data_IF_674760277208
#
_entry.id   IF_674760277208
#
_cell.length_a   1.000
_cell.length_b   1.000
_cell.length_c   1.000
_cell.angle_alpha   90.00
_cell.angle_beta   90.00
_cell.angle_gamma   90.00
#
_symmetry.space_group_name_H-M   'P 1'
#
loop_
_entity.id
_entity.type
_entity.pdbx_description
1 polymer ?
#
# COMPACT_ATOMS: atom_id res chain seq x y z
N UNK A 1 13.73 -51.00 -2.84
CA UNK A 1 12.92 -50.11 -3.15
C UNK A 1 13.27 -49.02 -2.03
N UNK A 2 13.19 -49.21 -0.25
CA UNK A 2 13.25 -48.36 0.54
C UNK A 2 14.33 -46.95 0.50
N UNK A 3 15.64 -47.43 0.13
CA UNK A 3 16.35 -46.91 -0.34
C UNK A 3 16.35 -45.92 -1.44
N UNK A 4 15.77 -46.41 -2.92
CA UNK A 4 15.58 -46.03 -4.15
C UNK A 4 14.61 -44.48 -3.55
N UNK A 5 13.44 -45.04 -2.97
CA UNK A 5 12.67 -44.21 -2.72
C UNK A 5 13.11 -43.08 -1.92
N UNK A 6 13.86 -43.38 -1.11
CA UNK A 6 14.22 -41.98 -0.41
C UNK A 6 14.86 -41.20 -0.84
N UNK A 7 16.13 -41.71 -1.77
CA UNK A 7 16.88 -40.95 -2.42
C UNK A 7 15.95 -40.01 -3.70
N UNK A 8 14.74 -41.10 -4.33
CA UNK A 8 14.13 -39.87 -5.04
C UNK A 8 13.25 -39.00 -4.20
N UNK A 9 12.53 -39.06 -3.16
CA UNK A 9 11.94 -37.74 -2.16
C UNK A 9 13.05 -36.86 -1.70
N UNK A 10 14.33 -37.54 -1.39
CA UNK A 10 15.51 -36.61 -1.32
C UNK A 10 15.91 -35.12 -2.61
N UNK A 11 15.80 -35.99 -4.09
CA UNK A 11 15.83 -35.27 -5.47
C UNK A 11 14.62 -34.53 -5.86
N UNK A 12 13.70 -35.25 -5.43
CA UNK A 12 12.26 -34.50 -5.85
C UNK A 12 12.42 -32.55 -5.38
N UNK A 13 11.94 -32.27 -4.54
CA UNK A 13 12.18 -31.02 -4.26
C UNK A 13 13.34 -30.08 -5.04
N UNK A 14 14.41 -30.35 -4.77
CA UNK A 14 15.55 -29.99 -5.33
C UNK A 14 15.69 -29.52 -7.29
N UNK A 15 14.52 -30.71 -7.70
CA UNK A 15 14.28 -30.60 -9.41
C UNK A 15 13.34 -29.93 -9.26
N UNK A 16 12.22 -30.17 -8.56
CA UNK A 16 11.06 -29.40 -9.04
C UNK A 16 11.44 -27.59 -8.80
N UNK A 17 12.23 -27.13 -7.77
CA UNK A 17 12.53 -25.68 -7.25
C UNK A 17 13.29 -25.69 -8.36
N UNK A 18 14.40 -26.26 -9.00
CA UNK A 18 15.38 -26.21 -10.29
C UNK A 18 14.41 -25.75 -11.41
N UNK A 19 13.16 -26.76 -11.67
CA UNK A 19 12.64 -26.26 -13.28
C UNK A 19 11.91 -25.32 -12.81
N UNK A 20 11.22 -25.02 -11.77
CA UNK A 20 10.81 -23.37 -11.54
C UNK A 20 11.76 -22.77 -11.38
N UNK A 21 12.82 -22.93 -11.65
CA UNK A 21 14.58 -21.43 -11.77
C UNK A 21 13.87 -21.03 -10.45
N UNK A 22 13.92 -21.15 -9.14
CA UNK A 22 13.94 -20.71 -7.88
C UNK A 22 15.60 -20.43 -7.76
N UNK A 23 15.58 -19.60 -7.20
CA UNK A 23 16.73 -18.73 -6.23
C UNK A 23 17.01 -19.41 -4.40
N UNK A 24 18.21 -19.70 -4.74
CA UNK A 24 18.73 -20.30 -2.94
C UNK A 24 18.42 -19.61 -2.59
N UNK A 25 17.98 -19.88 -0.83
CA UNK A 25 17.27 -19.33 0.29
C UNK A 25 18.40 -18.25 0.87
N UNK A 26 19.82 -18.77 0.77
CA UNK A 26 20.96 -17.88 1.42
C UNK A 26 21.82 -17.77 -0.12
N UNK A 27 21.09 -17.06 -1.45
CA UNK A 27 21.10 -16.01 -1.97
C UNK A 27 22.40 -16.79 -3.23
N UNK A 28 22.37 -18.52 -3.12
CA UNK A 28 23.45 -19.23 -3.67
C UNK A 28 23.20 -18.92 -5.49
N UNK A 29 22.00 -18.09 -5.64
CA UNK A 29 21.38 -18.47 -7.12
C UNK A 29 20.49 -19.16 -7.80
N UNK A 30 20.73 -20.47 -7.09
CA UNK A 30 20.26 -21.95 -7.52
C UNK A 30 19.62 -22.02 -6.64
N UNK A 31 18.06 -22.94 -6.24
CA UNK A 31 17.54 -23.93 -5.54
C UNK A 31 18.14 -25.26 -5.34
N UNK A 32 18.15 -25.65 -6.90
CA UNK A 32 18.63 -26.65 -7.40
C UNK A 32 19.78 -27.28 -6.53
N UNK A 33 21.01 -26.38 -6.31
CA UNK A 33 22.07 -27.00 -6.26
C UNK A 33 22.02 -26.39 -4.62
N UNK A 34 21.08 -25.91 -3.99
CA UNK A 34 20.60 -25.25 -2.87
C UNK A 34 20.26 -26.44 -1.88
N UNK A 35 19.18 -27.26 -2.45
CA UNK A 35 18.02 -27.82 -1.65
C UNK A 35 18.79 -29.37 -1.75
N UNK A 36 19.73 -29.36 -2.66
CA UNK A 36 20.71 -30.65 -2.20
C UNK A 36 21.32 -31.12 -1.36
N UNK A 37 22.23 -30.00 -0.67
CA UNK A 37 23.01 -30.15 0.62
C UNK A 37 22.42 -29.62 1.52
N UNK A 38 22.22 -31.01 2.45
CA UNK A 38 21.79 -30.92 4.07
C UNK A 38 22.72 -30.19 5.01
N UNK A 39 23.20 -28.94 5.12
CA UNK A 39 24.20 -28.36 5.80
C UNK A 39 23.42 -26.84 6.19
N UNK A 40 23.48 -26.34 7.45
CA UNK A 40 22.95 -25.30 7.58
C UNK A 40 22.62 -24.45 7.07
N UNK A 41 23.78 -23.90 6.50
CA UNK A 41 24.28 -22.65 5.53
C UNK A 41 23.61 -23.07 4.17
N UNK A 42 22.94 -24.28 4.35
CA UNK A 42 22.04 -24.60 2.66
C UNK A 42 20.55 -24.95 3.04
N UNK A 43 20.17 -24.22 2.00
CA UNK A 43 18.46 -24.39 1.91
C UNK A 43 17.93 -26.22 2.37
N UNK A 44 18.95 -27.67 1.45
CA UNK A 44 18.27 -28.50 1.97
C UNK A 44 18.56 -28.49 3.05
N UNK A 45 18.81 -27.70 4.49
CA UNK A 45 18.73 -28.37 6.25
C UNK A 45 16.85 -28.28 6.44
N UNK A 46 16.30 -27.24 5.79
CA UNK A 46 14.88 -27.18 6.07
C UNK A 46 14.04 -28.49 5.27
N UNK A 47 14.56 -29.12 4.73
CA UNK A 47 14.24 -30.60 3.91
C UNK A 47 14.42 -31.22 5.53
N UNK A 48 15.19 -31.29 6.24
CA UNK A 48 15.16 -32.77 7.14
C UNK A 48 14.25 -33.06 8.24
N UNK A 49 13.48 -32.09 8.60
CA UNK A 49 12.73 -32.35 9.38
C UNK A 49 11.41 -32.94 9.12
N UNK A 50 11.05 -32.70 7.47
CA UNK A 50 10.12 -33.43 6.57
C UNK A 50 10.45 -35.13 6.19
N UNK A 51 11.26 -34.91 5.56
CA UNK A 51 12.20 -36.03 5.55
C UNK A 51 12.60 -37.06 6.65
N UNK A 52 12.88 -36.37 7.73
CA UNK A 52 12.81 -37.54 9.20
C UNK A 52 11.47 -38.04 8.97
N UNK A 53 10.13 -37.39 9.08
CA UNK A 53 9.00 -38.38 9.48
C UNK A 53 8.45 -39.31 7.78
N UNK A 54 9.11 -38.68 7.06
CA UNK A 54 8.72 -39.65 5.29
C UNK A 54 10.04 -41.09 6.18
N UNK A 55 11.31 -41.31 6.59
CA UNK A 55 11.91 -41.91 7.02
C UNK A 55 11.30 -42.73 8.00
N UNK A 56 10.53 -42.07 8.86
CA UNK A 56 9.78 -42.91 10.21
C UNK A 56 8.78 -44.10 9.72
N UNK A 57 7.96 -43.29 8.89
CA UNK A 57 6.66 -43.70 8.07
C UNK A 57 7.03 -45.09 7.40
N UNK A 58 8.35 -44.94 6.28
CA UNK A 58 9.22 -45.75 5.54
C UNK A 58 9.45 -47.28 6.77
N UNK A 59 10.25 -46.59 7.91
CA UNK A 59 10.42 -47.64 8.75
C UNK A 59 8.97 -48.40 9.46
N UNK A 60 8.14 -47.61 9.93
CA UNK A 60 6.77 -47.89 10.06
C UNK A 60 5.80 -48.94 9.07
N UNK A 61 5.91 -48.67 8.65
CA UNK A 61 4.93 -49.36 7.14
C UNK A 61 6.14 -50.56 6.81
N UNK A 62 7.18 -50.75 6.60
CA UNK A 62 8.36 -51.66 6.70
C UNK A 62 8.21 -53.18 7.16
N UNK A 63 7.22 -52.84 8.58
CA UNK A 63 7.27 -53.45 9.46
C UNK A 63 5.90 -54.43 9.96
N UNK A 64 4.33 -53.38 9.22
CA UNK A 64 3.42 -53.18 8.93
C UNK A 64 3.21 -53.50 8.14
N UNK A 65 1.90 -54.61 7.17
CA UNK A 65 1.20 -54.79 6.23
C UNK A 65 -0.26 -54.76 6.90
N UNK A 66 -1.15 -53.95 6.19
CA UNK A 66 -3.19 -53.79 6.23
C UNK A 66 -3.40 -52.52 6.36
N UNK A 67 -4.15 -52.65 7.50
CA UNK A 67 -5.06 -51.23 7.17
C UNK A 67 -4.63 -50.04 7.81
N UNK A 68 -3.28 -50.09 8.57
CA UNK A 68 -2.84 -48.73 8.55
C UNK A 68 -1.76 -48.28 7.71
N UNK A 69 -1.68 -48.71 6.64
CA UNK A 69 -0.53 -48.35 5.49
C UNK A 69 -1.97 -47.58 4.51
N UNK A 70 -3.49 -48.34 4.31
CA UNK A 70 -4.64 -47.52 3.98
C UNK A 70 -4.53 -46.32 4.20
N UNK A 71 -4.61 -46.05 5.41
CA UNK A 71 -4.83 -44.50 6.16
C UNK A 71 -3.90 -43.98 6.24
N UNK A 72 -2.29 -44.20 6.37
CA UNK A 72 -1.10 -43.86 5.60
C UNK A 72 -1.23 -42.76 4.21
N UNK A 73 -1.55 -43.83 3.41
CA UNK A 73 -1.38 -43.30 1.98
C UNK A 73 -2.60 -42.32 1.82
N UNK A 74 -3.95 -42.42 2.42
CA UNK A 74 -4.91 -41.07 2.45
C UNK A 74 -4.02 -39.96 2.97
N UNK A 75 -3.64 -40.07 4.31
CA UNK A 75 -3.50 -39.04 5.11
C UNK A 75 -1.89 -38.32 3.98
N UNK A 76 -1.38 -39.13 3.73
CA UNK A 76 0.29 -38.47 2.86
C UNK A 76 -0.64 -38.00 1.64
N UNK A 77 -1.23 -37.91 1.16
CA UNK A 77 -1.83 -37.32 -0.45
C UNK A 77 -2.79 -36.46 0.19
N UNK A 78 -3.43 -35.94 1.53
CA UNK A 78 -4.32 -35.24 1.81
C UNK A 78 -3.13 -34.23 2.40
N UNK A 79 -2.17 -34.51 3.29
CA UNK A 79 -0.96 -33.60 3.47
C UNK A 79 -0.73 -33.43 2.02
N UNK A 80 -0.18 -34.11 1.19
CA UNK A 80 0.81 -33.26 -0.03
C UNK A 80 -0.35 -32.06 -0.43
N UNK A 81 -1.50 -32.31 -0.51
CA UNK A 81 -2.38 -31.68 -1.51
C UNK A 81 -3.01 -30.39 -0.51
N UNK A 82 -2.79 -30.51 1.01
CA UNK A 82 -2.61 -29.46 1.71
C UNK A 82 -1.45 -28.53 1.62
N UNK A 83 -0.31 -29.04 1.47
CA UNK A 83 1.38 -28.54 1.62
C UNK A 83 0.69 -27.66 0.07
N UNK A 84 0.60 -28.08 -0.86
CA UNK A 84 0.19 -27.26 -2.11
C UNK A 84 -0.39 -26.60 -2.15
N UNK A 85 -1.95 -26.61 -1.30
CA UNK A 85 -3.06 -25.75 -1.04
C UNK A 85 -2.28 -24.20 -0.35
N UNK A 86 -1.52 -24.64 0.75
CA UNK A 86 -0.63 -23.55 1.25
C UNK A 86 0.47 -22.78 0.17
N UNK A 87 0.59 -23.46 -0.29
CA UNK A 87 1.73 -22.34 -1.84
C UNK A 87 0.64 -21.30 -2.52
N UNK A 88 -0.59 -21.50 -2.08
CA UNK A 88 -1.74 -20.52 -2.87
C UNK A 88 -1.54 -19.25 -1.76
N UNK A 89 -1.02 -18.00 -2.61
CA UNK A 89 -0.80 -16.79 -2.18
C UNK A 89 -2.67 -16.63 -2.41
N UNK A 90 -3.30 -16.41 -1.24
CA UNK A 90 -4.79 -16.37 -1.36
C UNK A 90 -5.07 -14.80 -1.30
N UNK A 91 -4.45 -13.65 -0.94
CA UNK A 91 -4.42 -12.32 -1.14
C UNK A 91 -4.03 -12.16 -2.54
N UNK A 92 -3.10 -12.76 -3.47
CA UNK A 92 -3.22 -12.60 -4.45
C UNK A 92 -4.01 -12.73 -5.82
N UNK A 93 -4.67 -14.05 -5.15
CA UNK A 93 -5.72 -14.87 -5.91
C UNK A 93 -7.24 -14.61 -5.56
N UNK A 94 -7.38 -13.53 -4.56
CA UNK A 94 -8.48 -12.84 -3.95
C UNK A 94 -8.63 -11.73 -4.91
N UNK A 95 -7.48 -10.59 -5.11
CA UNK A 95 -7.15 -9.54 -5.79
C UNK A 95 -7.51 -10.03 -7.13
N UNK A 96 -7.12 -11.39 -7.98
CA UNK A 96 -7.35 -11.77 -9.14
C UNK A 96 -8.60 -12.01 -9.26
N UNK A 97 -9.58 -12.23 -8.49
CA UNK A 97 -10.96 -12.97 -8.61
C UNK A 97 -12.32 -11.55 -8.46
N UNK A 98 -11.46 -10.91 -7.43
CA UNK A 98 -12.18 -9.88 -6.96
C UNK A 98 -11.67 -7.83 -7.30
N UNK A 99 -10.86 -8.13 -7.67
CA UNK A 99 -10.27 -6.43 -8.53
C UNK A 99 -10.12 -6.91 -10.18
N UNK A 100 -9.60 -5.40 -10.49
CA UNK A 100 -9.11 -5.35 -11.97
C UNK A 100 -7.90 -5.73 -11.56
N UNK A 101 -6.52 -5.56 -10.14
CA UNK A 101 -5.45 -5.59 -10.34
C UNK A 101 -5.08 -6.57 -10.28
N UNK A 102 -3.88 -7.02 -11.72
CA UNK A 102 -3.66 -8.32 -11.74
C UNK A 102 -1.74 -7.65 -12.02
N UNK A 103 -1.31 -8.00 -10.34
CA UNK A 103 0.72 -8.13 -10.51
C UNK A 103 1.10 -8.89 -11.57
N UNK A 104 2.42 -9.16 -11.85
CA UNK A 104 2.77 -9.41 -12.86
C UNK A 104 2.94 -10.67 -12.11
N UNK A 105 3.01 -12.11 -12.67
CA UNK A 105 2.65 -13.38 -12.35
C UNK A 105 1.57 -14.34 -11.47
N UNK A 106 2.14 -15.61 -11.66
CA UNK A 106 0.50 -16.52 -10.94
C UNK A 106 0.26 -15.60 -9.49
N UNK A 107 -1.25 -15.99 -9.10
CA UNK A 107 -1.36 -16.41 -7.63
C UNK A 107 -0.81 -17.45 -7.10
N UNK A 108 -0.52 -18.69 -8.03
CA UNK A 108 -0.03 -19.69 -7.62
C UNK A 108 1.93 -19.53 -7.38
N UNK A 109 2.53 -19.14 -6.18
CA UNK A 109 3.50 -18.88 -6.02
C UNK A 109 4.12 -20.03 -5.38
N UNK A 110 4.37 -21.00 -6.14
CA UNK A 110 5.33 -22.17 -6.03
C UNK A 110 6.46 -21.80 -5.04
N UNK A 111 7.38 -20.47 -5.78
CA UNK A 111 8.39 -20.10 -4.87
C UNK A 111 7.85 -19.77 -3.78
N UNK A 112 7.05 -19.63 -2.96
CA UNK A 112 6.41 -18.45 -2.19
C UNK A 112 7.41 -19.02 -0.80
N UNK A 113 7.47 -20.17 -0.45
CA UNK A 113 7.63 -21.03 0.70
C UNK A 113 8.59 -22.60 0.38
N UNK A 114 9.85 -22.91 0.31
CA UNK A 114 10.09 -23.99 0.78
C UNK A 114 9.84 -25.29 1.54
N UNK A 115 9.53 -24.82 2.65
CA UNK A 115 8.99 -25.86 3.63
C UNK A 115 7.97 -26.57 3.01
N UNK A 116 6.96 -25.71 2.39
CA UNK A 116 5.47 -26.54 1.82
C UNK A 116 6.09 -27.30 1.00
N UNK A 117 7.14 -27.13 0.03
CA UNK A 117 7.69 -28.42 -1.39
C UNK A 117 8.20 -29.62 -0.89
N UNK A 118 9.04 -28.97 0.66
CA UNK A 118 9.17 -30.34 0.89
C UNK A 118 8.41 -31.51 1.40
N UNK A 119 7.59 -30.82 2.35
CA UNK A 119 6.34 -31.64 3.07
C UNK A 119 5.94 -32.24 2.01
N UNK A 120 5.39 -31.15 1.23
CA UNK A 120 4.61 -31.78 -0.25
C UNK A 120 5.28 -32.76 -1.07
N UNK A 121 6.66 -33.01 -1.45
CA UNK A 121 7.17 -34.17 -2.18
C UNK A 121 7.25 -35.37 -1.14
N UNK A 122 7.42 -35.05 0.41
CA UNK A 122 8.00 -36.27 1.28
C UNK A 122 6.54 -36.85 1.42
N UNK A 123 5.41 -36.15 1.44
CA UNK A 123 4.23 -36.67 1.99
C UNK A 123 3.50 -37.47 0.25
N UNK A 124 3.89 -37.08 -0.65
CA UNK A 124 4.01 -37.78 -1.90
C UNK A 124 4.59 -38.72 -2.20
N UNK A 125 5.53 -39.25 -1.40
CA UNK A 125 7.04 -39.84 -1.55
C UNK A 125 6.21 -41.47 -0.50
N UNK A 126 5.88 -40.74 0.57
CA UNK A 126 5.07 -41.17 1.99
C UNK A 126 3.81 -42.28 1.33
N UNK A 127 2.82 -41.65 0.31
CA UNK A 127 1.45 -42.21 -0.10
C UNK A 127 1.99 -43.10 -1.17
N UNK A 128 2.87 -42.89 -1.95
CA UNK A 128 3.42 -43.70 -2.75
C UNK A 128 3.91 -45.02 -2.13
N UNK A 129 5.09 -44.91 -1.53
CA UNK A 129 5.16 -46.08 -0.52
C UNK A 129 4.08 -46.94 -0.12
N UNK A 130 3.36 -45.98 0.87
CA UNK A 130 1.81 -46.52 1.16
C UNK A 130 1.50 -47.67 0.58
N UNK A 131 1.31 -46.66 -0.41
CA UNK A 131 0.42 -47.99 -2.00
C UNK A 131 1.22 -48.98 -2.57
N UNK A 132 2.39 -48.92 -2.19
CA UNK A 132 3.38 -50.10 -2.86
C UNK A 132 3.47 -51.14 -1.46
N UNK A 133 3.07 -51.26 -0.56
CA UNK A 133 2.98 -52.20 0.25
C UNK A 133 2.14 -52.44 1.20
N UNK A 134 0.32 -52.19 0.51
CA UNK A 134 -0.65 -52.47 0.85
C UNK A 134 -1.68 -52.20 -0.10
N UNK A 135 -3.43 -53.11 -0.13
CA UNK A 135 -3.64 -52.74 -0.60
C UNK A 135 -4.47 -51.36 -0.92
N UNK A 136 -5.32 -50.64 -2.39
CA UNK A 136 -5.71 -49.60 -2.13
C UNK A 136 -6.85 -49.35 -1.16
N UNK A 137 -6.56 -48.28 -0.27
CA UNK A 137 -8.01 -47.56 0.10
C UNK A 137 -9.19 -47.64 -0.41
N UNK A 138 -10.14 -48.04 0.47
CA UNK A 138 -11.89 -48.09 -0.37
C UNK A 138 -11.98 -46.86 -0.63
N UNK A 139 -12.44 -46.64 -1.82
CA UNK A 139 -12.89 -45.38 -2.79
C UNK A 139 -13.80 -44.01 -1.73
N UNK A 140 -14.49 -44.82 -0.50
CA UNK A 140 -14.73 -43.34 -0.27
C UNK A 140 -13.87 -42.54 1.29
N UNK A 141 -12.57 -43.19 0.90
CA UNK A 141 -11.54 -42.77 2.22
C UNK A 141 -10.99 -41.65 1.12
N UNK A 142 -10.74 -41.94 -0.14
CA UNK A 142 -10.26 -40.64 -1.46
C UNK A 142 -11.34 -39.56 -0.94
N UNK A 143 -12.24 -38.99 -0.77
CA UNK A 143 -13.19 -38.22 -0.21
C UNK A 143 -12.63 -37.22 0.56
N UNK A 144 -11.84 -37.73 1.97
CA UNK A 144 -10.80 -37.01 2.83
C UNK A 144 -9.58 -36.39 1.70
N UNK A 145 -9.35 -36.75 0.91
CA UNK A 145 -8.14 -36.02 0.55
C UNK A 145 -8.67 -34.39 -0.34
N UNK A 146 -9.06 -33.98 -1.00
CA UNK A 146 -10.05 -32.80 -1.61
C UNK A 146 -10.37 -31.79 -0.22
N UNK A 147 -10.94 -32.64 1.02
CA UNK A 147 -10.94 -32.11 2.09
C UNK A 147 -9.99 -30.70 2.66
N UNK A 148 -9.19 -31.83 2.28
CA UNK A 148 -7.59 -31.10 3.45
C UNK A 148 -7.43 -29.92 2.80
N UNK A 149 -7.06 -29.67 1.49
CA UNK A 149 -6.85 -28.35 0.58
C UNK A 149 -8.15 -27.30 1.43
N UNK A 150 -9.19 -27.48 0.12
CA UNK A 150 -10.27 -26.82 1.53
C UNK A 150 -10.66 -26.22 2.85
N UNK A 151 -10.15 -27.15 3.55
CA UNK A 151 -9.70 -26.28 5.18
C UNK A 151 -8.66 -25.50 5.18
N UNK A 152 -7.54 -25.93 4.68
CA UNK A 152 -6.58 -25.05 4.46
C UNK A 152 -6.65 -23.80 4.07
N UNK A 153 -7.38 -23.66 2.78
CA UNK A 153 -7.80 -21.93 2.03
C UNK A 153 -9.24 -21.97 2.60
N UNK A 154 -9.79 -22.39 3.32
CA UNK A 154 -10.85 -22.12 4.23
C UNK A 154 -10.45 -21.21 5.41
N UNK A 155 -9.52 -21.84 5.77
CA UNK A 155 -9.12 -21.30 7.34
C UNK A 155 -8.49 -19.67 6.74
N UNK A 156 -7.39 -20.20 5.72
CA UNK A 156 -6.83 -18.74 4.98
C UNK A 156 -7.91 -17.46 4.51
N UNK A 157 -9.17 -18.11 4.22
CA UNK A 157 -9.92 -17.06 3.87
C UNK A 157 -11.00 -16.94 4.63
N UNK A 158 -11.17 -17.30 5.66
CA UNK A 158 -11.72 -16.75 7.14
C UNK A 158 -10.93 -15.84 7.91
N UNK A 159 -9.66 -15.48 7.72
CA UNK A 159 -8.48 -14.69 8.06
C UNK A 159 -9.03 -13.43 7.25
N UNK A 160 -9.20 -13.66 6.37
CA UNK A 160 -9.21 -12.32 4.79
C UNK A 160 -10.61 -11.96 4.85
N UNK A 161 -10.59 -11.32 6.29
CA UNK A 161 -11.54 -10.80 6.87
C UNK A 161 -12.75 -10.53 5.99
N UNK A 162 -14.24 -11.33 6.41
CA UNK A 162 -15.60 -11.26 5.67
C UNK A 162 -16.65 -9.95 5.91
N UNK A 163 -15.39 -9.02 6.62
CA UNK A 163 -16.40 -7.86 7.32
C UNK A 163 -16.36 -6.64 7.24
N UNK A 164 -17.49 -6.00 5.44
CA UNK A 164 -17.77 -5.31 5.14
C UNK A 164 -17.06 -4.22 4.35
N UNK A 165 -16.99 -3.56 3.79
CA UNK A 165 -16.52 -3.19 2.44
C UNK A 165 -14.78 -2.84 2.36
N UNK A 166 -13.87 -3.30 1.98
CA UNK A 166 -12.39 -2.92 1.81
C UNK A 166 -11.97 -1.77 1.61
N UNK A 167 -11.30 -1.01 2.31
CA UNK A 167 -10.76 0.25 1.77
C UNK A 167 -8.61 0.27 1.68
N UNK A 168 -8.12 0.32 0.70
CA UNK A 168 -7.10 0.41 0.84
C UNK A 168 -6.19 1.79 0.57
N UNK A 169 -5.21 2.29 0.75
CA UNK A 169 -4.74 3.60 0.40
C UNK A 169 -3.68 2.91 -0.59
N UNK A 170 -3.68 4.48 -1.64
CA UNK A 170 -3.23 3.68 -2.70
C UNK A 170 -1.66 4.66 -2.85
N UNK A 171 -1.58 5.79 -2.36
CA UNK A 171 -0.53 7.04 -2.01
C UNK A 171 -1.32 8.51 -2.50
N UNK A 172 0.12 8.85 -2.61
CA UNK A 172 -0.63 10.65 -2.57
C UNK A 172 0.37 10.99 -3.87
N UNK A 173 -0.45 11.93 -4.51
CA UNK A 173 -0.31 12.70 -5.83
C UNK A 173 0.06 14.25 -5.49
N UNK A 174 0.97 15.06 -6.16
CA UNK A 174 1.22 16.00 -6.14
C UNK A 174 0.49 16.30 -7.13
N UNK A 175 -0.12 17.50 -6.94
CA UNK A 175 -0.07 18.26 -8.37
C UNK A 175 0.27 19.54 -9.19
N UNK A 176 0.14 19.90 -10.28
CA UNK A 176 1.00 20.53 -10.66
C UNK A 176 1.33 21.55 -9.65
N UNK A 177 0.75 22.31 -8.89
CA UNK A 177 0.92 23.38 -8.00
C UNK A 177 1.14 22.86 -6.49
N UNK A 178 2.18 23.35 -5.88
CA UNK A 178 2.21 23.36 -4.68
C UNK A 178 1.05 23.69 -3.65
N UNK A 179 0.78 22.51 -2.90
CA UNK A 179 -0.04 22.88 -1.75
C UNK A 179 -1.23 22.17 -2.37
N UNK A 180 -1.36 21.44 -3.87
CA UNK A 180 -2.29 20.93 -4.32
C UNK A 180 -1.79 19.08 -4.06
N UNK A 181 -2.45 18.40 -3.39
CA UNK A 181 -2.60 16.81 -3.26
C UNK A 181 -3.69 16.27 -3.39
N UNK A 182 -3.64 14.98 -4.45
CA UNK A 182 -4.47 13.89 -4.37
C UNK A 182 -4.16 12.98 -3.93
N UNK A 183 -5.14 12.39 -3.22
CA UNK A 183 -5.09 10.82 -2.18
C UNK A 183 -5.84 9.98 -2.82
N UNK A 184 -5.56 8.57 -3.41
CA UNK A 184 -6.39 7.71 -3.93
C UNK A 184 -6.89 6.60 -2.80
N UNK A 185 -7.65 6.33 -2.54
CA UNK A 185 -8.17 5.00 -1.69
C UNK A 185 -8.74 4.03 -2.70
N UNK A 186 -8.53 2.90 -2.85
CA UNK A 186 -9.43 2.00 -3.37
C UNK A 186 -10.79 1.77 -2.37
N UNK A 187 -11.84 1.12 -2.75
CA UNK A 187 -12.96 1.12 -2.43
C UNK A 187 -14.05 -0.08 -2.76
N UNK A 188 -14.01 -1.31 -2.02
CA UNK A 188 -15.20 -2.38 -2.32
C UNK A 188 -16.60 -1.84 -2.56
N UNK A 189 -17.27 -0.67 -1.72
CA UNK A 189 -18.22 0.05 -1.42
C UNK A 189 -18.89 0.64 -2.48
N UNK A 190 -19.87 0.79 -3.17
CA UNK A 190 -20.85 2.15 -3.69
C UNK A 190 -20.57 3.25 -3.27
N UNK A 191 -21.20 4.02 -3.75
CA UNK A 191 -20.96 5.75 -3.07
C UNK A 191 -21.55 5.80 -1.79
N UNK A 192 -21.73 6.03 -1.28
CA UNK A 192 -22.34 5.97 0.39
C UNK A 192 -21.28 7.09 0.85
N UNK A 193 -21.84 8.30 1.50
CA UNK A 193 -21.13 9.26 1.93
C UNK A 193 -21.03 9.31 3.20
N UNK A 194 -21.89 8.59 4.38
CA UNK A 194 -22.21 8.17 5.50
C UNK A 194 -20.84 7.60 5.90
N UNK A 195 -20.72 6.16 5.14
CA UNK A 195 -19.65 5.26 4.77
C UNK A 195 -18.27 5.86 4.93
N UNK A 196 -18.44 6.75 4.05
CA UNK A 196 -16.71 7.14 3.30
C UNK A 196 -16.64 8.20 4.39
N UNK A 197 -16.91 8.90 5.32
CA UNK A 197 -16.94 9.77 6.30
C UNK A 197 -16.82 9.64 7.26
N UNK A 198 -17.18 8.28 7.80
CA UNK A 198 -17.14 7.52 9.34
C UNK A 198 -15.81 6.69 9.09
N UNK A 199 -15.33 6.10 7.97
CA UNK A 199 -13.85 5.68 7.09
C UNK A 199 -12.66 7.06 7.55
N UNK A 200 -13.38 7.98 6.87
CA UNK A 200 -12.15 9.03 6.96
C UNK A 200 -12.02 9.62 8.38
N UNK A 201 -13.02 9.52 9.23
CA UNK A 201 -13.24 9.61 10.63
C UNK A 201 -12.20 8.91 11.53
N UNK A 202 -12.47 7.72 11.17
CA UNK A 202 -11.17 6.83 11.77
C UNK A 202 -10.07 6.58 11.13
N UNK A 203 -9.62 8.02 10.54
CA UNK A 203 -8.31 7.85 10.10
C UNK A 203 -7.86 9.21 10.79
N UNK A 204 -7.60 9.51 11.81
CA UNK A 204 -7.37 11.10 12.21
C UNK A 204 -5.67 11.14 11.74
N UNK A 205 -5.20 12.01 10.83
CA UNK A 205 -4.62 12.63 10.02
C UNK A 205 -4.04 12.64 8.82
N UNK A 206 -4.91 11.56 8.38
CA UNK A 206 -5.23 11.20 6.65
C UNK A 206 -5.83 12.17 6.03
N UNK A 207 -5.02 12.58 4.45
CA UNK A 207 -5.68 13.31 4.02
C UNK A 207 -6.23 14.91 4.65
N UNK A 208 -6.04 15.61 5.60
CA UNK A 208 -6.07 16.58 6.12
C UNK A 208 -5.40 17.91 6.04
N UNK A 209 -5.37 18.52 5.17
CA UNK A 209 -4.53 20.07 4.75
C UNK A 209 -4.39 20.09 5.83
N UNK A 210 -5.09 20.80 6.74
CA UNK A 210 -4.54 21.67 7.85
C UNK A 210 -4.07 20.89 9.24
N UNK A 211 -3.19 19.44 8.81
CA UNK A 211 -2.19 18.32 9.57
C UNK A 211 -1.10 18.51 8.92
N UNK A 212 -1.15 18.99 7.72
CA UNK A 212 0.22 18.22 6.50
C UNK A 212 0.67 19.90 6.45
N UNK A 213 2.12 19.93 6.59
CA UNK A 213 2.77 21.44 5.97
C UNK A 213 3.12 21.55 4.75
N UNK A 214 2.78 20.30 3.48
CA UNK A 214 3.05 20.88 2.69
C UNK A 214 1.59 20.41 1.74
N UNK A 215 0.17 20.67 2.09
CA UNK A 215 -0.98 20.73 1.79
C UNK A 215 -1.87 21.53 2.37
N UNK A 216 -2.14 21.87 1.08
CA UNK A 216 -3.07 23.54 0.97
C UNK A 216 -4.83 22.86 1.17
N UNK A 217 -4.77 22.23 -0.16
CA UNK A 217 -6.08 21.76 -0.75
C UNK A 217 -5.76 20.39 -1.23
N UNK A 218 -6.67 19.13 -0.58
CA UNK A 218 -6.41 17.71 -0.92
C UNK A 218 -7.92 17.48 -1.44
N UNK A 219 -7.67 16.55 -2.42
CA UNK A 219 -8.42 15.93 -2.99
C UNK A 219 -8.27 14.50 -2.87
N UNK A 220 -9.31 13.84 -1.92
CA UNK A 220 -9.49 12.53 -1.59
C UNK A 220 -10.27 11.91 -2.53
N UNK A 221 -9.75 10.70 -3.41
CA UNK A 221 -10.53 10.23 -4.09
C UNK A 221 -11.02 8.92 -3.97
N UNK A 222 -12.22 7.82 -3.84
CA UNK A 222 -12.29 6.99 -3.69
C UNK A 222 -12.50 6.08 -5.25
N UNK A 223 -11.64 4.97 -5.26
CA UNK A 223 -11.58 4.51 -6.78
C UNK A 223 -12.25 2.43 -6.13
N UNK A 224 -13.28 2.36 -6.96
CA UNK A 224 -13.13 0.74 -7.28
C UNK A 224 -12.22 0.20 -7.96
N UNK A 225 -11.04 1.02 -8.92
CA UNK A 225 -9.86 0.18 -9.48
C UNK A 225 -8.93 0.23 -8.85
N UNK A 226 -8.71 -1.01 -8.01
CA UNK A 226 -7.59 -1.39 -7.47
C UNK A 226 -5.58 -0.56 -8.84
N UNK A 227 -6.19 -1.58 -9.54
CA UNK A 227 -5.53 -1.24 -10.50
C UNK A 227 -4.93 0.65 -10.57
N UNK A 228 -5.80 1.49 -10.22
CA UNK A 228 -5.43 2.87 -10.81
C UNK A 228 -4.67 3.28 -9.83
N UNK A 229 -5.22 2.72 -8.42
CA UNK A 229 -4.82 2.72 -7.10
C UNK A 229 -3.25 2.47 -7.17
N UNK A 230 -2.66 1.31 -7.47
CA UNK A 230 -1.63 0.65 -7.48
C UNK A 230 -0.35 1.29 -8.58
N UNK A 231 -1.08 0.75 -9.69
CA UNK A 231 -0.24 1.18 -10.86
C UNK A 231 -0.04 3.32 -11.38
N UNK A 232 -0.72 4.00 -10.44
CA UNK A 232 0.00 5.11 -9.86
C UNK A 232 -0.84 5.56 -11.18
N UNK A 233 -1.92 5.71 -11.81
CA UNK A 233 -2.70 6.47 -13.14
C UNK A 233 -3.57 7.16 -12.77
N UNK A 234 -3.41 8.42 -12.41
CA UNK A 234 -4.07 9.56 -11.33
C UNK A 234 -5.17 9.86 -12.90
N UNK A 235 -4.02 9.96 -14.05
CA UNK A 235 -5.37 10.54 -15.38
C UNK A 235 -6.62 9.71 -15.51
N UNK A 236 -6.16 8.60 -14.97
CA UNK A 236 -7.37 7.10 -15.29
C UNK A 236 -8.66 7.01 -14.43
N UNK A 237 -8.43 7.86 -13.31
CA UNK A 237 -9.44 8.48 -12.50
C UNK A 237 -10.45 9.17 -12.67
N UNK A 238 -10.15 10.25 -13.53
CA UNK A 238 -11.19 10.68 -13.72
C UNK A 238 -12.40 10.26 -14.88
N UNK A 239 -12.61 8.70 -14.63
CA UNK A 239 -13.59 8.11 -15.60
C UNK A 239 -14.38 7.23 -14.62
N UNK A 240 -14.95 6.61 -15.18
CA UNK A 240 -16.18 5.16 -14.36
C UNK A 240 -15.99 4.70 -13.02
N UNK A 241 -14.62 4.40 -12.66
CA UNK A 241 -13.81 4.08 -11.52
C UNK A 241 -14.01 4.63 -10.72
N UNK A 242 -14.52 6.28 -10.40
CA UNK A 242 -13.92 6.61 -9.06
C UNK A 242 -15.73 6.80 -8.65
N UNK A 243 -15.66 6.29 -7.36
CA UNK A 243 -17.01 5.66 -6.41
C UNK A 243 -17.54 6.76 -6.08
N UNK A 244 -16.05 8.23 -5.71
CA UNK A 244 -16.38 9.27 -5.12
C UNK A 244 -15.21 10.07 -4.98
N UNK A 245 -15.39 11.49 -4.81
CA UNK A 245 -14.40 12.41 -4.16
C UNK A 245 -14.73 13.24 -2.97
N UNK A 246 -13.93 13.24 -1.91
CA UNK A 246 -14.35 14.71 -0.91
C UNK A 246 -12.94 15.22 -0.77
N UNK A 247 -13.43 16.56 -1.05
CA UNK A 247 -12.58 17.71 -1.03
C UNK A 247 -12.25 18.82 0.02
N UNK A 248 -11.14 18.67 0.58
CA UNK A 248 -10.78 19.08 1.38
C UNK A 248 -10.12 20.58 1.61
N UNK A 249 -10.05 21.62 2.15
CA UNK A 249 -9.74 22.68 2.00
C UNK A 249 -9.13 23.46 3.58
N UNK A 250 -8.16 23.63 3.24
CA UNK A 250 -6.91 24.15 4.45
C UNK A 250 -7.60 25.50 5.27
N UNK A 251 -7.90 26.80 4.36
CA UNK A 251 -8.90 27.48 4.62
C UNK A 251 -9.94 27.78 5.90
N UNK A 252 -10.97 27.13 5.43
CA UNK A 252 -11.55 27.16 6.07
C UNK A 252 -11.96 24.82 7.19
N UNK A 253 -10.86 24.57 6.57
CA UNK A 253 -11.35 23.00 7.17
C UNK A 253 -12.50 22.57 7.11
N UNK A 254 -13.02 22.64 5.68
CA UNK A 254 -13.87 22.22 4.97
C UNK A 254 -13.83 21.10 4.19
N UNK A 255 -14.90 20.31 4.23
CA UNK A 255 -15.07 18.99 3.90
C UNK A 255 -16.10 18.84 3.00
N UNK A 256 -15.83 19.08 1.59
CA UNK A 256 -17.53 18.35 0.69
C UNK A 256 -16.85 17.36 0.07
N UNK A 257 -18.29 16.63 0.37
CA UNK A 257 -18.12 15.09 -0.72
C UNK A 257 -18.97 15.54 -1.97
N UNK A 258 -18.12 14.67 -2.94
CA UNK A 258 -19.04 14.61 -4.38
C UNK A 258 -19.31 12.85 -4.41
N UNK A 259 -20.17 12.40 -5.67
CA UNK A 259 -20.33 11.53 -5.74
C UNK A 259 -19.42 11.55 -7.25
N UNK A 260 -19.23 10.69 -7.30
CA UNK A 260 -17.64 10.41 -8.57
C UNK A 260 -16.08 11.42 -9.04
N UNK A 261 -15.97 11.39 -9.80
CA UNK A 261 -14.85 12.57 -9.78
C UNK A 261 -15.03 13.88 -9.74
N UNK A 262 -14.66 14.89 -9.33
CA UNK A 262 -15.38 16.10 -8.90
C UNK A 262 -13.29 16.94 -9.18
N UNK A 263 -13.25 18.04 -9.72
CA UNK A 263 -12.53 18.50 -9.76
C UNK A 263 -12.27 19.94 -8.61
N UNK A 264 -11.62 18.99 -7.29
CA UNK A 264 -11.29 20.06 -6.02
C UNK A 264 -10.31 21.24 -6.50
N UNK A 265 -9.89 21.07 -7.18
CA UNK A 265 -8.72 22.51 -7.52
C UNK A 265 -9.51 23.81 -7.96
N UNK A 266 -10.11 23.17 -9.02
CA UNK A 266 -11.32 24.43 -9.83
C UNK A 266 -11.57 25.58 -8.92
N UNK A 267 -11.59 26.46 -9.06
CA UNK A 267 -11.99 27.83 -8.72
C UNK A 267 -11.39 27.95 -6.74
N UNK A 268 -10.41 27.14 -6.72
CA UNK A 268 -9.81 27.12 -5.33
C UNK A 268 -8.49 26.73 -5.71
N UNK A 269 -7.42 27.95 -5.40
CA UNK A 269 -6.09 28.87 -5.54
C UNK A 269 -5.38 28.32 -4.52
N UNK A 270 -4.02 28.13 -4.42
CA UNK A 270 -3.19 27.88 -3.24
C UNK A 270 -2.63 29.43 -3.02
N UNK A 271 -2.43 29.72 -1.88
CA UNK A 271 -1.37 30.62 -1.37
C UNK A 271 -0.37 30.96 -2.08
N UNK A 272 0.43 29.98 -2.83
CA UNK A 272 1.36 30.34 -4.02
C UNK A 272 0.58 30.93 -5.18
N UNK A 273 -0.33 30.91 -5.50
CA UNK A 273 -0.63 30.58 -7.17
C UNK A 273 -1.69 32.43 -7.11
N UNK A 274 -2.50 32.44 -5.93
CA UNK A 274 -2.98 33.75 -5.37
C UNK A 274 -1.77 35.10 -5.44
N UNK A 275 -0.60 35.15 -4.40
CA UNK A 275 0.47 35.52 -4.46
C UNK A 275 0.64 35.77 -6.20
N UNK A 276 1.10 35.21 -6.69
CA UNK A 276 1.99 34.72 -7.84
C UNK A 276 0.61 35.87 -8.99
N UNK A 277 -1.03 35.60 -9.07
CA UNK A 277 -2.00 36.21 -9.54
C UNK A 277 -1.57 37.98 -8.70
N UNK A 278 -2.01 38.53 -7.68
CA UNK A 278 -1.53 39.16 -7.28
C UNK A 278 -0.46 40.01 -7.57
N UNK A 279 0.97 39.16 -7.61
CA UNK A 279 2.00 39.95 -8.08
C UNK A 279 1.78 40.36 -9.85
N UNK A 280 1.60 39.68 -10.28
CA UNK A 280 1.33 40.33 -11.79
C UNK A 280 0.07 41.50 -11.72
N UNK A 281 -0.98 41.49 -10.65
CA UNK A 281 -1.97 42.53 -10.61
C UNK A 281 -1.35 43.83 -10.25
N UNK A 282 -0.25 43.74 -9.07
CA UNK A 282 0.10 44.40 -8.50
C UNK A 282 1.23 45.26 -8.86
N UNK A 283 1.81 45.52 -10.03
CA UNK A 283 2.59 46.27 -10.40
C UNK A 283 3.01 47.83 -10.16
N UNK A 284 3.71 47.93 -9.07
CA UNK A 284 3.69 49.18 -8.45
C UNK A 284 5.35 49.98 -9.17
N UNK A 285 5.58 49.23 -10.05
CA UNK A 285 6.83 50.46 -10.50
C UNK A 285 8.03 50.26 -10.18
N UNK A 286 8.14 50.11 -8.78
CA UNK A 286 9.02 50.31 -7.62
C UNK A 286 9.81 49.13 -7.94
N UNK A 287 10.11 47.87 -8.15
CA UNK A 287 10.78 46.86 -8.05
C UNK A 287 10.46 45.81 -8.14
N UNK A 288 10.49 44.54 -8.58
CA UNK A 288 9.99 42.63 -8.12
C UNK A 288 10.28 42.96 -6.47
N UNK A 289 11.04 43.21 -5.82
CA UNK A 289 10.81 43.15 -3.79
C UNK A 289 9.61 43.75 -3.17
N UNK A 290 9.25 45.31 -3.78
CA UNK A 290 8.20 45.74 -3.76
C UNK A 290 6.48 44.91 -4.43
N UNK A 291 6.84 44.74 -5.43
CA UNK A 291 5.64 44.41 -6.17
C UNK A 291 5.60 42.70 -5.51
N UNK A 292 6.09 42.06 -4.91
CA UNK A 292 5.80 41.01 -4.32
C UNK A 292 5.82 41.24 -2.87
N UNK A 293 6.25 42.39 -1.93
CA UNK A 293 5.57 42.69 -0.49
C UNK A 293 3.87 43.20 -0.84
N UNK A 294 3.88 44.02 -1.86
CA UNK A 294 2.44 44.53 -2.41
C UNK A 294 1.46 43.43 -2.23
N UNK A 295 1.78 42.40 -3.02
CA UNK A 295 1.01 41.18 -3.32
C UNK A 295 0.62 40.34 -1.89
N UNK A 296 1.66 40.09 -1.11
CA UNK A 296 1.40 39.70 -0.04
C UNK A 296 0.55 40.39 0.94
N UNK A 297 0.70 41.85 1.13
CA UNK A 297 -0.24 42.89 1.80
C UNK A 297 -1.37 42.71 1.84
N UNK A 298 -1.96 42.73 0.02
CA UNK A 298 -2.86 42.33 -0.62
C UNK A 298 -4.09 41.02 -0.17
N UNK A 299 -2.67 39.81 -0.27
CA UNK A 299 -3.25 38.58 0.48
C UNK A 299 -3.87 38.37 1.61
N UNK A 300 -3.11 39.23 2.71
CA UNK A 300 -3.27 39.35 3.78
C UNK A 300 -4.40 40.12 4.71
N UNK A 301 -5.24 41.07 3.33
CA UNK A 301 -6.16 41.95 3.60
C UNK A 301 -7.38 41.44 4.46
N UNK A 302 -7.82 41.65 5.33
CA UNK A 302 -9.02 41.42 6.39
C UNK A 302 -8.90 39.73 6.69
N UNK A 303 -7.99 39.11 6.98
CA UNK A 303 -7.34 37.64 7.39
C UNK A 303 -6.96 38.30 9.02
N UNK A 304 -7.74 37.74 9.91
CA UNK A 304 -7.12 38.19 11.36
C UNK A 304 -6.58 36.68 11.34
N UNK A 305 -5.33 36.91 12.05
CA UNK A 305 -4.43 35.52 12.17
C UNK A 305 -5.72 35.22 13.68
N UNK A 306 -5.96 33.67 13.76
CA UNK A 306 -6.53 33.07 15.21
C UNK A 306 -5.41 33.35 16.32
N UNK A 307 -6.13 33.85 17.44
CA UNK A 307 -5.00 33.68 19.11
C UNK A 307 -4.63 32.51 18.97
N UNK A 308 -5.34 31.31 18.95
CA UNK A 308 -4.51 30.25 18.97
C UNK A 308 -3.28 29.76 17.97
N UNK A 309 -1.98 29.21 17.94
CA UNK A 309 -1.23 28.81 16.89
C UNK A 309 -2.18 27.71 15.98
N UNK A 310 -2.68 28.34 15.13
CA UNK A 310 -2.97 27.22 13.80
C UNK A 310 -1.87 27.59 13.18
N UNK A 311 -0.37 27.18 13.18
CA UNK A 311 0.45 27.33 12.14
C UNK A 311 0.18 26.02 10.90
N UNK A 312 -0.24 25.69 11.02
CA UNK A 312 -0.58 24.85 9.63
C UNK A 312 -2.01 25.13 8.81
N UNK A 313 -2.17 26.22 8.54
CA UNK A 313 -3.21 26.77 7.46
C UNK A 313 -1.71 27.60 6.81
N UNK A 314 -1.35 27.71 5.65
CA UNK A 314 -0.47 28.28 4.90
C UNK A 314 -0.67 30.17 4.97
N UNK A 315 -1.80 30.44 4.44
CA UNK A 315 -2.35 31.44 4.35
C UNK A 315 -2.06 32.54 5.65
N UNK A 316 -2.37 31.93 6.76
CA UNK A 316 -2.55 32.48 8.30
C UNK A 316 -1.06 32.88 8.55
N UNK A 317 -0.26 31.71 8.48
CA UNK A 317 1.49 31.55 8.79
C UNK A 317 1.95 32.39 7.59
N UNK A 318 1.83 32.66 6.47
CA UNK A 318 2.61 33.88 5.57
C UNK A 318 1.84 35.25 6.51
N UNK A 319 0.74 35.75 7.01
CA UNK A 319 0.59 36.72 6.99
C UNK A 319 0.59 37.20 8.62
N UNK A 320 0.90 36.07 9.07
CA UNK A 320 1.60 36.20 11.07
C UNK A 320 2.93 36.51 10.64
N UNK A 321 3.68 36.22 9.81
CA UNK A 321 5.10 36.17 9.14
C UNK A 321 5.18 38.08 8.31
N UNK A 322 4.13 38.18 7.62
CA UNK A 322 4.21 39.24 6.86
C UNK A 322 4.18 40.55 8.28
N UNK A 323 2.93 40.28 9.89
CA UNK A 323 3.02 41.06 10.37
C UNK A 323 4.45 41.22 10.99
N UNK A 324 5.21 40.12 11.47
CA UNK A 324 5.88 40.40 12.34
C UNK A 324 7.42 40.73 11.35
N UNK A 325 7.71 40.58 10.36
CA UNK A 325 9.39 41.15 9.39
C UNK A 325 8.55 42.22 8.82
N UNK A 326 7.67 43.05 9.27
CA UNK A 326 7.60 44.41 8.31
C UNK A 326 8.66 45.18 8.61
N UNK A 327 9.45 45.16 10.31
CA UNK A 327 10.14 46.30 10.75
C UNK A 327 11.49 45.91 9.58
N UNK A 328 11.45 44.35 10.13
CA UNK A 328 13.28 43.70 8.83
C UNK A 328 12.77 44.24 7.81
N UNK A 329 11.79 44.15 6.61
CA UNK A 329 11.47 44.44 5.46
C UNK A 329 12.00 45.86 5.34
N UNK A 330 11.46 47.02 5.83
CA UNK A 330 11.45 48.60 5.80
C UNK A 330 13.07 48.33 6.25
N UNK A 331 13.64 47.99 6.71
CA UNK A 331 15.34 48.25 7.65
C UNK A 331 15.72 47.29 6.12
N UNK A 332 15.56 46.65 5.08
CA UNK A 332 16.56 45.65 4.43
C UNK A 332 16.15 46.76 3.11
N UNK A 333 14.94 47.38 3.00
CA UNK A 333 14.81 48.12 1.99
C UNK A 333 15.07 50.21 1.88
N UNK A 334 15.70 50.45 3.39
CA UNK A 334 16.55 51.15 3.83
C UNK A 334 17.78 51.20 3.26
N UNK A 335 18.37 50.30 3.52
CA UNK A 335 19.63 49.71 3.55
C UNK A 335 20.36 49.59 1.77
N UNK A 336 19.31 48.99 1.38
CA UNK A 336 18.84 48.82 -0.58
C UNK A 336 18.85 49.67 -1.31
N UNK A 337 17.72 51.07 -0.83
CA UNK A 337 17.63 51.87 -1.61
C UNK A 337 17.64 53.46 -1.35
N UNK A 338 17.88 53.23 0.19
CA UNK A 338 18.70 55.23 0.75
C UNK A 338 16.57 55.12 1.64
N UNK A 339 16.78 56.16 2.49
CA UNK A 339 15.71 56.37 3.71
C UNK A 339 14.84 57.38 2.75
N UNK A 340 15.03 57.91 2.08
CA UNK A 340 13.97 58.79 1.15
C UNK A 340 13.59 58.47 -0.38
N UNK A 341 14.08 57.05 -0.78
CA UNK A 341 13.75 56.45 -1.81
C UNK A 341 11.43 55.72 -1.76
N UNK A 342 11.40 55.94 -2.97
CA UNK A 342 9.82 55.57 -3.08
C UNK A 342 9.44 54.49 -2.82
N UNK A 343 10.70 53.66 -2.64
CA UNK A 343 10.67 52.24 -2.21
C UNK A 343 10.03 52.38 -0.85
N UNK A 344 10.76 52.94 0.16
CA UNK A 344 10.45 53.55 1.21
C UNK A 344 9.57 53.63 1.92
N UNK A 345 8.95 54.83 1.15
CA UNK A 345 7.78 55.67 1.00
C UNK A 345 6.48 54.66 1.19
N UNK A 346 6.68 53.89 0.02
CA UNK A 346 5.74 53.15 -0.07
C UNK A 346 5.40 51.99 1.10
N UNK A 347 6.59 51.19 1.28
CA UNK A 347 6.54 50.65 2.70
C UNK A 347 5.67 51.48 3.65
N UNK A 348 6.66 52.57 4.09
CA UNK A 348 5.77 53.25 5.50
C UNK A 348 4.04 53.01 4.65
N UNK A 349 3.91 53.60 4.08
CA UNK A 349 2.12 54.13 3.33
C UNK A 349 1.50 52.64 3.83
N UNK A 350 2.12 51.41 3.83
CA UNK A 350 1.18 50.35 3.88
C UNK A 350 1.20 49.97 4.67
N UNK A 351 2.11 50.60 6.44
CA UNK A 351 2.45 50.61 7.86
C UNK A 351 0.63 49.98 8.43
N UNK A 352 -0.32 50.76 8.23
CA UNK A 352 -1.65 50.59 8.32
C UNK A 352 -2.24 49.56 8.05
N UNK A 353 -2.02 48.99 6.76
CA UNK A 353 -2.85 48.08 6.56
C UNK A 353 -1.98 46.85 7.41
N UNK A 354 -1.16 46.89 8.10
CA UNK A 354 -0.67 45.51 8.75
C UNK A 354 -1.28 45.65 10.35
N UNK A 355 -1.45 47.04 10.50
CA UNK A 355 -1.54 46.93 12.09
C UNK A 355 -3.02 46.70 12.60
N UNK A 356 -3.80 46.15 12.04
CA UNK A 356 -5.07 45.98 12.58
C UNK A 356 -5.14 44.52 13.54
N UNK A 357 -3.43 43.77 13.36
CA UNK A 357 -3.16 42.65 13.92
C UNK A 357 -2.44 43.02 15.17
N UNK A 358 -2.43 43.90 15.66
CA UNK A 358 -1.52 44.49 16.96
C UNK A 358 -2.60 43.96 17.94
#
# INVERSE_FOLDING_TARGET
MKTALLIAAWLTPALIAGVLGWTGIWGTGSALVEFLIPVPVAGGVLHVPSFAVLLGIVLFLGRRTGSAARWVAVGAFAFCLAAVAAQVDVERLGGWLFTDYQPHGSPLRLDGNPLFLFIATDAFWAGVYALAVAPSPPRAAWLAVPLAPLLVTGIAVTDYGTGGPVFTIGGIFQGPSRGRVTEVVYTSAAYDESLLREWLASKPGFARPWLTPNAEHVALVFSNSLDAVKSRRVDALAGADTVGTFCLYEEDQRIEAHPGFHDCFAGHETTLEALKRLTAAQQTGLGDDIDRWAAQLALCRGVEPPAERHFDIERVSLCGTVARSYERALQLAIGRYGEDSAQVAYLRSTAEDIAPSR
#
